data_IF_139885633763
#
_entry.id   IF_139885633763
#
_cell.length_a   1.000
_cell.length_b   1.000
_cell.length_c   1.000
_cell.angle_alpha   90.00
_cell.angle_beta   90.00
_cell.angle_gamma   90.00
#
_symmetry.space_group_name_H-M   'P 1'
#
loop_
_entity.id
_entity.type
_entity.pdbx_description
1 polymer ?
#
# COMPACT_ATOMS: atom_id res chain seq x y z
N UNK A 1 14.46 -7.77 18.79
CA UNK A 1 14.28 -7.11 17.06
C UNK A 1 13.17 -7.97 16.33
N UNK A 2 12.38 -7.64 15.48
CA UNK A 2 11.59 -7.84 14.50
C UNK A 2 12.18 -8.69 13.74
N UNK A 3 12.13 -9.76 12.83
CA UNK A 3 13.25 -10.32 12.38
C UNK A 3 12.38 -9.91 10.55
N UNK A 4 13.14 -10.33 9.74
CA UNK A 4 13.14 -9.35 7.97
C UNK A 4 11.67 -9.64 7.57
N UNK A 5 11.56 -10.90 7.45
CA UNK A 5 9.99 -12.07 7.54
C UNK A 5 8.96 -11.35 7.88
N UNK A 6 9.69 -10.66 9.05
CA UNK A 6 8.03 -10.15 10.31
C UNK A 6 7.32 -8.97 9.42
N UNK A 7 9.04 -8.28 8.97
CA UNK A 7 9.13 -6.89 8.78
C UNK A 7 7.94 -6.68 7.64
N UNK A 8 8.49 -7.44 6.50
CA UNK A 8 8.05 -7.47 5.48
C UNK A 8 6.21 -7.89 5.46
N UNK A 9 5.89 -8.59 5.94
CA UNK A 9 4.50 -8.74 5.83
C UNK A 9 4.00 -7.52 6.70
N UNK A 10 4.43 -7.04 7.85
CA UNK A 10 3.88 -6.00 8.53
C UNK A 10 3.79 -4.74 7.78
N UNK A 11 4.89 -4.47 6.83
CA UNK A 11 4.79 -3.18 6.32
C UNK A 11 4.09 -3.17 4.78
N UNK A 12 3.72 -4.45 4.56
CA UNK A 12 2.60 -4.75 3.15
C UNK A 12 1.25 -4.73 3.60
N UNK A 13 1.10 -5.33 4.85
CA UNK A 13 -0.17 -5.19 5.74
C UNK A 13 -0.56 -3.65 5.66
N UNK A 14 1.19 -3.03 6.05
CA UNK A 14 0.00 -1.35 6.35
C UNK A 14 -0.32 -0.63 5.64
N UNK A 15 0.78 -1.21 4.20
CA UNK A 15 0.56 0.20 2.94
C UNK A 15 -1.04 -0.36 2.65
N UNK A 16 -1.25 -1.15 2.68
CA UNK A 16 -2.37 -1.87 2.57
C UNK A 16 -3.48 -1.51 2.85
N UNK A 17 -3.97 -1.17 4.31
CA UNK A 17 -4.63 -0.81 4.62
C UNK A 17 -4.61 1.13 4.84
N UNK A 18 -3.50 1.32 4.83
CA UNK A 18 -3.67 2.74 4.55
C UNK A 18 -3.98 3.13 3.41
N UNK A 19 -3.61 2.22 1.95
CA UNK A 19 -3.85 2.79 0.92
C UNK A 19 -5.38 3.76 1.01
N UNK A 20 -6.19 3.43 1.03
CA UNK A 20 -7.93 3.34 0.39
C UNK A 20 -8.00 4.86 0.92
N UNK A 21 -7.23 5.45 1.68
CA UNK A 21 -7.67 6.98 2.72
C UNK A 21 -6.70 7.63 1.92
N UNK A 22 -4.87 7.23 2.08
CA UNK A 22 -4.05 8.72 1.98
C UNK A 22 -3.40 8.32 0.53
N UNK A 23 -4.48 7.69 -0.41
CA UNK A 23 -3.65 7.75 -1.56
C UNK A 23 -2.96 6.86 -2.39
N UNK A 24 -2.78 6.45 -3.24
CA UNK A 24 -1.80 5.03 -3.62
C UNK A 24 -0.33 5.25 -3.76
N UNK A 25 0.62 6.57 -4.20
CA UNK A 25 1.49 7.03 -4.65
C UNK A 25 1.98 7.51 -3.23
N UNK A 26 1.18 8.32 -2.22
CA UNK A 26 1.22 8.81 -0.68
C UNK A 26 1.64 7.63 0.13
N UNK A 27 0.96 6.43 0.16
CA UNK A 27 1.01 5.48 1.05
C UNK A 27 2.54 4.48 0.74
N UNK A 28 2.95 4.53 -0.71
CA UNK A 28 3.88 3.81 -0.87
C UNK A 28 5.15 4.61 -0.75
N UNK A 29 5.32 6.23 -0.71
CA UNK A 29 6.62 6.54 -0.41
C UNK A 29 7.24 6.73 1.32
N UNK A 30 5.77 7.25 1.68
CA UNK A 30 5.42 7.25 3.10
C UNK A 30 6.17 5.22 3.85
N UNK A 31 5.60 4.01 3.24
CA UNK A 31 6.07 3.07 3.69
C UNK A 31 7.82 2.51 3.26
N UNK A 32 7.86 3.15 1.84
CA UNK A 32 9.47 2.80 1.54
C UNK A 32 10.01 3.72 2.63
N UNK A 33 10.03 5.03 2.76
CA UNK A 33 10.71 5.90 3.64
C UNK A 33 10.64 4.88 5.11
N UNK A 34 9.82 4.16 5.42
CA UNK A 34 9.79 4.08 7.04
C UNK A 34 10.74 2.40 6.73
N UNK A 35 10.87 1.56 5.62
CA UNK A 35 11.20 0.54 4.92
C UNK A 35 12.53 0.61 5.30
N UNK A 36 13.10 1.92 4.69
CA UNK A 36 14.67 2.29 4.58
C UNK A 36 15.18 2.81 5.63
N UNK A 37 14.47 3.36 6.90
CA UNK A 37 14.94 4.08 7.71
C UNK A 37 15.19 2.26 8.94
N UNK A 38 14.39 1.27 9.06
CA UNK A 38 14.02 0.01 9.82
C UNK A 38 14.77 -0.79 9.40
N UNK A 39 15.42 -1.32 8.06
CA UNK A 39 16.05 -1.96 7.17
C UNK A 39 17.91 -2.12 7.41
N UNK A 40 18.42 -0.86 8.27
CA UNK A 40 19.48 -0.64 8.16
C UNK A 40 20.49 -0.95 7.00
N UNK A 41 21.90 -1.30 6.75
CA UNK A 41 22.24 -1.59 5.92
C UNK A 41 21.99 -2.96 5.04
N UNK A 42 20.79 -3.42 4.66
CA UNK A 42 20.63 -4.37 3.83
C UNK A 42 19.49 -4.22 2.59
N UNK A 43 20.34 -3.88 1.81
CA UNK A 43 19.74 -3.22 0.56
C UNK A 43 18.89 -4.16 -0.51
N UNK A 44 19.19 -5.47 -0.24
CA UNK A 44 18.79 -6.52 -0.61
C UNK A 44 17.37 -6.68 0.01
N UNK A 45 17.03 -6.73 1.20
CA UNK A 45 15.87 -6.51 2.15
C UNK A 45 15.00 -5.35 1.83
N UNK A 46 15.83 -3.97 1.45
CA UNK A 46 14.49 -3.15 1.35
C UNK A 46 14.33 -3.12 -0.24
N UNK A 47 14.46 -3.76 -0.93
CA UNK A 47 14.53 -3.76 -2.54
C UNK A 47 13.29 -4.96 -2.35
N UNK A 48 13.38 -6.00 -1.43
CA UNK A 48 12.25 -6.69 -1.75
C UNK A 48 11.32 -6.12 -0.70
N UNK A 49 11.22 -5.56 -0.21
CA UNK A 49 9.94 -4.39 0.80
C UNK A 49 9.54 -3.47 0.09
N UNK A 50 10.04 -3.06 -0.67
CA UNK A 50 9.75 -1.46 -1.55
C UNK A 50 8.83 -2.11 -2.86
N UNK A 51 9.12 -3.58 -3.25
CA UNK A 51 8.57 -4.19 -4.46
C UNK A 51 7.12 -4.46 -3.68
N UNK A 52 7.11 -5.23 -2.51
CA UNK A 52 6.14 -5.47 -1.41
C UNK A 52 5.28 -4.30 -0.99
N UNK A 53 5.63 -3.07 -0.52
CA UNK A 53 4.84 -2.04 -0.16
C UNK A 53 4.32 -1.55 -1.58
N UNK A 54 4.50 -1.63 -2.73
CA UNK A 54 4.06 -0.64 -3.82
C UNK A 54 2.92 -1.68 -4.74
N UNK A 55 2.81 -2.75 -4.34
CA UNK A 55 2.24 -3.92 -4.62
C UNK A 55 1.34 -3.67 -3.60
N UNK A 56 1.05 -3.58 -2.08
CA UNK A 56 -0.05 -3.65 -1.27
C UNK A 56 -0.37 -2.19 -1.19
N UNK A 57 0.20 -1.20 -1.19
CA UNK A 57 -0.01 0.20 -1.52
C UNK A 57 -1.24 -0.25 -2.68
N UNK A 58 -1.14 -0.43 -3.68
CA UNK A 58 -1.91 -0.45 -5.26
C UNK A 58 -3.21 -1.11 -4.98
N UNK A 59 -2.89 -2.24 -4.24
CA UNK A 59 -4.31 -3.51 -3.84
C UNK A 59 -4.53 -2.86 -3.21
N UNK A 60 -4.54 -1.82 -2.04
CA UNK A 60 -5.19 -1.23 -0.69
C UNK A 60 -6.34 -0.28 -1.44
N UNK A 61 -5.29 0.46 -2.41
CA UNK A 61 -5.92 1.98 -3.35
C UNK A 61 -7.61 1.15 -4.08
N UNK A 62 -7.20 0.19 -4.61
CA UNK A 62 -8.01 -0.45 -5.33
C UNK A 62 -9.57 -1.26 -4.25
N UNK A 63 -9.13 -1.43 -3.55
CA UNK A 63 -10.20 -2.24 -2.67
C UNK A 63 -11.33 -0.73 -1.94
N UNK A 64 -10.75 0.38 -2.44
CA UNK A 64 -12.06 1.71 -2.09
C UNK A 64 -12.15 2.59 -3.16
N UNK A 65 -13.20 3.46 -3.18
CA UNK A 65 -13.85 4.36 -4.39
C UNK A 65 -12.74 5.66 -4.27
N UNK A 66 -12.18 5.29 -2.76
CA UNK A 66 -11.32 7.02 -2.54
C UNK A 66 -9.25 6.51 -2.91
N UNK A 67 -8.87 5.34 -3.26
CA UNK A 67 -7.97 5.00 -3.26
C UNK A 67 -7.21 5.17 -4.98
N UNK A 68 -7.86 5.74 -5.80
CA UNK A 68 -7.07 5.77 -7.07
C UNK A 68 -8.43 6.71 -7.75
N UNK A 69 -7.76 7.24 -8.60
CA UNK A 69 -8.57 8.38 -9.84
C UNK A 69 -9.79 7.64 -10.36
N UNK A 70 -9.39 6.31 -10.80
CA UNK A 70 -10.07 5.62 -11.76
C UNK A 70 -11.13 4.43 -10.55
N UNK A 71 -11.03 4.26 -9.49
CA UNK A 71 -12.01 4.01 -8.34
C UNK A 71 -13.01 4.83 -8.20
N UNK A 72 -12.42 6.05 -8.17
CA UNK A 72 -13.34 7.09 -7.85
C UNK A 72 -14.28 7.72 -9.08
N UNK A 73 -13.98 7.39 -10.31
CA UNK A 73 -14.77 7.56 -11.31
C UNK A 73 -15.75 6.80 -11.90
N UNK A 74 -15.37 5.50 -11.59
CA UNK A 74 -16.09 4.43 -11.76
C UNK A 74 -17.35 4.15 -10.50
N UNK A 75 -17.20 4.66 -9.31
CA UNK A 75 -18.16 5.24 -8.41
C UNK A 75 -18.78 6.36 -8.48
N UNK A 76 -18.43 7.38 -8.80
CA UNK A 76 -18.94 8.69 -9.24
C UNK A 76 -19.90 8.55 -10.46
N UNK A 77 -19.39 7.41 -11.65
CA UNK A 77 -20.66 7.10 -12.50
C UNK A 77 -21.85 6.42 -12.11
N UNK A 78 -21.53 5.87 -11.05
CA UNK A 78 -22.91 5.01 -10.33
C UNK A 78 -22.71 3.29 -10.85
N UNK A 79 -21.38 3.00 -11.48
CA UNK A 79 -21.26 1.81 -11.97
C UNK A 79 -21.01 0.49 -10.86
N UNK A 80 -20.63 1.30 -9.96
CA UNK A 80 -20.05 0.27 -8.98
C UNK A 80 -20.62 1.12 -7.09
N UNK A 81 -21.50 0.45 -6.67
CA UNK A 81 -21.52 0.70 -5.01
C UNK A 81 -20.20 0.28 -4.24
N UNK A 82 -20.59 1.33 -3.11
CA UNK A 82 -19.44 1.33 -2.30
C UNK A 82 -18.71 -0.30 -1.31
N UNK A 83 -19.65 -0.81 -1.63
CA UNK A 83 -19.97 -2.37 -0.79
C UNK A 83 -19.22 -3.30 -2.10
N UNK A 84 -18.96 -3.10 -3.29
CA UNK A 84 -18.72 -3.85 -4.14
C UNK A 84 -17.48 -3.58 -4.22
N UNK A 85 -16.48 -2.91 -3.84
CA UNK A 85 -15.16 -2.80 -4.25
C UNK A 85 -14.56 -3.62 -2.97
N UNK A 86 -15.17 -3.74 -2.14
CA UNK A 86 -14.37 -5.12 -0.62
C UNK A 86 -14.75 -6.14 -1.44
#
# INVERSE_FOLDING_TARGET
>A
GFGFKKLFWLTGFLAFVISPIADNLTTALLMCAVVMKVSGDNPKFVNLACINIVIAANAGGAFSPFGDITTLMVWQAGHVSFAEFI
#
